data_IF_657035966917
#
_entry.id   IF_657035966917
#
_cell.length_a   1.000
_cell.length_b   1.000
_cell.length_c   1.000
_cell.angle_alpha   90.00
_cell.angle_beta   90.00
_cell.angle_gamma   90.00
#
_symmetry.space_group_name_H-M   'P 1'
#
loop_
_entity.id
_entity.type
_entity.pdbx_description
1 polymer ?
#
# COMPACT_ATOMS: atom_id res chain seq x y z
N UNK A 1 2.83 0.20 4.62
CA UNK A 1 1.63 -0.54 4.55
C UNK A 1 1.32 -0.49 3.17
N UNK A 2 0.47 -1.39 2.67
CA UNK A 2 -0.03 -1.13 1.16
C UNK A 2 -1.49 -1.01 1.83
N UNK A 3 -2.30 -0.90 0.30
CA UNK A 3 -3.61 0.12 -0.24
C UNK A 3 -4.30 -1.06 1.21
N UNK A 4 -4.73 -2.05 1.30
CA UNK A 4 -6.10 -2.67 2.04
C UNK A 4 -5.89 -1.92 3.63
N UNK A 5 -4.80 -2.39 3.44
CA UNK A 5 -4.10 -2.19 5.62
C UNK A 5 -4.37 -0.60 5.74
N UNK A 6 -3.98 0.08 5.50
CA UNK A 6 -3.80 1.96 5.68
C UNK A 6 -5.71 2.20 5.13
N UNK A 7 -6.24 1.39 4.61
CA UNK A 7 -7.69 2.11 4.32
C UNK A 7 -9.08 1.05 5.38
N UNK A 8 -8.94 -0.19 6.04
CA UNK A 8 -9.82 -1.19 6.37
C UNK A 8 -10.55 -0.73 7.67
N UNK A 9 -9.89 0.14 8.31
CA UNK A 9 -10.90 1.42 9.15
C UNK A 9 -12.03 2.04 9.11
N UNK A 10 -11.57 2.39 7.62
CA UNK A 10 -12.77 3.66 7.26
C UNK A 10 -13.13 3.35 5.88
N UNK A 11 -13.71 2.62 5.79
CA UNK A 11 -14.26 1.79 4.37
C UNK A 11 -15.45 2.58 4.02
N UNK A 12 -15.68 3.41 5.08
CA UNK A 12 -17.54 4.11 4.73
C UNK A 12 -17.01 5.18 4.52
N UNK A 13 -16.10 5.96 4.56
CA UNK A 13 -15.70 7.43 4.62
C UNK A 13 -14.99 7.30 3.02
N UNK A 14 -16.00 6.94 1.29
CA UNK A 14 -15.13 6.35 0.11
C UNK A 14 -13.59 7.42 -0.35
N UNK A 15 -14.15 8.68 0.10
CA UNK A 15 -12.71 9.80 0.09
C UNK A 15 -11.78 9.64 0.81
N UNK A 16 -11.80 9.49 2.21
CA UNK A 16 -10.81 9.26 2.90
C UNK A 16 -9.94 7.85 2.31
N UNK A 17 -10.82 6.95 1.98
CA UNK A 17 -10.55 5.57 1.04
C UNK A 17 -9.47 6.17 0.42
N UNK A 18 -9.93 6.68 -0.97
CA UNK A 18 -8.92 7.34 -1.63
C UNK A 18 -8.03 8.21 -1.18
N UNK A 19 -8.05 9.31 -0.49
CA UNK A 19 -6.68 9.57 0.47
C UNK A 19 -5.89 8.96 0.49
N UNK A 20 -6.01 7.78 1.14
CA UNK A 20 -4.96 6.40 1.85
C UNK A 20 -4.42 5.81 0.56
N UNK A 21 -4.89 5.51 -1.01
CA UNK A 21 -4.28 5.33 -1.55
C UNK A 21 -3.58 6.15 -2.52
N UNK A 22 -3.68 7.20 -2.33
CA UNK A 22 -3.08 8.98 -3.36
C UNK A 22 -1.54 8.89 -3.42
N UNK A 23 -1.43 8.98 -1.99
CA UNK A 23 0.41 8.99 -2.79
C UNK A 23 1.12 7.42 -3.20
N UNK A 24 0.58 5.99 -3.16
CA UNK A 24 0.78 5.50 -4.13
C UNK A 24 0.05 5.28 -5.41
N UNK A 25 -1.06 6.09 -5.47
CA UNK A 25 -1.38 6.28 -6.92
C UNK A 25 -0.76 7.11 -7.67
N UNK A 26 0.08 8.51 -6.98
CA UNK A 26 0.88 9.24 -7.33
C UNK A 26 2.46 8.60 -7.64
N UNK A 27 3.07 7.63 -7.06
CA UNK A 27 4.07 6.96 -7.39
C UNK A 27 4.00 6.40 -8.39
N UNK A 28 2.80 5.88 -8.85
CA UNK A 28 2.48 4.88 -10.28
C UNK A 28 2.10 5.99 -11.94
N UNK A 29 1.46 6.52 -11.44
CA UNK A 29 0.96 7.75 -12.71
C UNK A 29 1.68 9.21 -12.40
N UNK A 30 2.32 9.84 -11.85
CA UNK A 30 3.19 11.44 -11.46
C UNK A 30 3.73 11.60 -10.57
N UNK A 31 4.62 10.40 -11.00
CA UNK A 31 6.02 10.14 -10.30
C UNK A 31 7.13 11.48 -9.57
N UNK A 32 6.67 12.72 -10.12
CA UNK A 32 7.38 13.85 -9.39
C UNK A 32 6.38 14.59 -8.71
N UNK A 33 4.93 14.31 -8.73
CA UNK A 33 3.91 15.39 -7.78
C UNK A 33 4.07 14.11 -6.28
N UNK A 34 3.69 14.93 -5.27
CA UNK A 34 3.83 14.40 -4.28
C UNK A 34 3.29 15.20 -3.05
N UNK A 35 1.82 14.41 -2.62
CA UNK A 35 1.06 14.92 -1.39
C UNK A 35 1.30 14.30 -0.25
N UNK A 36 3.08 15.06 0.60
CA UNK A 36 3.32 14.78 1.87
C UNK A 36 2.44 15.59 3.27
N UNK A 37 2.58 14.79 4.43
CA UNK A 37 1.71 15.48 5.63
C UNK A 37 1.72 17.26 5.47
N UNK A 38 2.66 17.61 5.23
CA UNK A 38 2.76 18.99 5.66
C UNK A 38 1.83 19.78 4.14
N UNK A 39 1.82 19.28 2.97
CA UNK A 39 0.88 19.41 2.32
C UNK A 39 -1.05 19.23 2.59
N UNK A 40 -0.82 18.40 2.99
CA UNK A 40 -2.19 17.74 3.42
C UNK A 40 -2.90 18.51 4.97
N UNK A 41 -1.84 18.87 5.67
CA UNK A 41 -2.20 19.21 7.31
C UNK A 41 -3.22 20.68 7.09
N UNK A 42 -2.74 21.47 6.17
CA UNK A 42 -4.01 22.84 6.31
C UNK A 42 -5.64 22.38 5.81
N UNK A 43 -5.54 21.17 5.32
CA UNK A 43 -6.92 21.03 4.72
C UNK A 43 -7.68 20.08 5.14
N UNK A 44 -6.88 19.62 6.61
CA UNK A 44 -7.73 18.61 7.38
C UNK A 44 -9.28 18.69 7.71
N UNK A 45 -9.20 19.94 7.83
CA UNK A 45 -10.80 20.75 8.70
C UNK A 45 -11.08 21.56 7.47
N UNK A 46 -11.08 21.44 5.97
CA UNK A 46 -11.62 22.09 5.13
C UNK A 46 -13.41 21.95 4.96
N UNK A 47 -13.93 23.11 4.71
CA UNK A 47 -15.26 22.91 4.32
C UNK A 47 -15.58 21.99 3.36
N UNK A 48 -14.64 21.85 2.64
CA UNK A 48 -15.22 21.16 1.30
C UNK A 48 -15.23 19.66 1.92
N UNK A 49 -15.91 18.72 2.00
CA UNK A 49 -15.99 17.08 2.78
C UNK A 49 -14.91 16.52 1.62
N UNK A 50 -15.38 16.42 0.74
CA UNK A 50 -14.21 15.25 -0.12
C UNK A 50 -12.54 16.04 -0.06
N UNK A 51 -12.20 17.04 -0.27
CA UNK A 51 -11.69 17.70 0.08
C UNK A 51 -10.86 17.03 1.94
N UNK A 52 -11.41 17.28 2.21
CA UNK A 52 -10.86 17.39 3.92
C UNK A 52 -10.88 15.92 3.98
N UNK A 53 -11.73 15.04 3.65
CA UNK A 53 -11.64 13.58 3.64
C UNK A 53 -10.42 12.77 2.76
N UNK A 54 -9.67 13.77 1.69
CA UNK A 54 -8.88 12.90 1.26
C UNK A 54 -7.82 13.55 1.81
N UNK A 55 -7.40 14.61 2.33
CA UNK A 55 -6.79 15.45 2.96
C UNK A 55 -6.34 14.48 4.56
N UNK A 56 -7.52 14.01 5.38
CA UNK A 56 -7.24 13.04 6.80
C UNK A 56 -6.99 12.12 5.77
N UNK A 57 -7.53 11.17 4.83
CA UNK A 57 -6.78 9.72 4.18
C UNK A 57 -5.07 9.97 4.04
N UNK A 58 -4.60 10.81 3.11
CA UNK A 58 -3.22 11.24 3.21
C UNK A 58 -2.36 10.71 4.24
N UNK A 59 -3.07 11.69 5.46
CA UNK A 59 -2.49 11.36 6.37
C UNK A 59 -2.21 10.40 7.38
N UNK A 60 -3.61 10.09 7.51
CA UNK A 60 -3.62 8.50 7.75
C UNK A 60 -2.39 7.61 7.19
N UNK A 61 -2.34 7.73 5.62
CA UNK A 61 -1.29 6.71 4.98
C UNK A 61 0.23 7.17 5.76
N UNK A 62 0.74 8.93 5.42
CA UNK A 62 1.83 9.20 6.09
C UNK A 62 1.80 8.52 8.17
N UNK A 63 0.95 8.28 8.84
CA UNK A 63 1.05 7.92 9.75
C UNK A 63 1.31 6.19 10.01
N UNK A 64 0.25 5.87 9.12
CA UNK A 64 0.37 4.23 9.33
C UNK A 64 1.88 3.59 8.79
N UNK A 65 2.50 4.18 7.56
CA UNK A 65 3.87 3.59 6.98
C UNK A 65 4.60 4.24 8.21
N UNK A 66 4.64 5.20 9.46
CA UNK A 66 5.63 5.89 10.07
C UNK A 66 5.66 5.02 11.42
N UNK A 67 4.63 4.44 11.89
CA UNK A 67 4.44 3.49 12.92
C UNK A 67 4.52 2.03 12.35
N UNK A 68 4.15 1.70 11.35
CA UNK A 68 4.51 0.30 10.54
C UNK A 68 5.50 -0.41 10.31
N UNK A 69 6.42 0.31 10.15
CA UNK A 69 8.36 0.46 9.54
C UNK A 69 8.97 0.67 10.61
N UNK A 70 8.55 0.99 12.10
CA UNK A 70 9.16 0.89 13.19
C UNK A 70 8.51 -0.72 14.22
N UNK A 71 7.87 -1.28 13.70
CA UNK A 71 7.18 -2.27 14.59
C UNK A 71 8.59 -3.31 14.66
N UNK A 72 8.56 -3.99 15.66
CA UNK A 72 9.79 -5.43 15.51
C UNK A 72 9.26 -6.36 14.67
N UNK A 73 8.20 -6.95 14.68
CA UNK A 73 7.50 -7.75 13.83
C UNK A 73 7.77 -7.51 12.15
N UNK A 74 7.78 -6.09 12.26
CA UNK A 74 7.56 -5.24 10.21
C UNK A 74 9.70 -5.92 10.05
N UNK A 75 10.30 -5.41 10.76
CA UNK A 75 11.70 -4.87 10.90
C UNK A 75 12.08 -6.77 10.42
N UNK A 76 11.83 -7.97 11.68
CA UNK A 76 12.14 -8.92 11.78
C UNK A 76 11.40 -9.89 10.24
N UNK A 77 10.14 -9.59 10.32
CA UNK A 77 9.85 -10.57 8.54
C UNK A 77 10.11 -9.91 7.42
N UNK A 78 10.69 -8.30 7.41
CA UNK A 78 11.68 -8.03 6.15
C UNK A 78 12.85 -8.63 6.26
N UNK A 79 13.50 -8.78 7.06
CA UNK A 79 14.96 -9.29 6.58
C UNK A 79 14.31 -11.31 6.56
N UNK A 80 13.91 -11.77 7.24
CA UNK A 80 13.37 -12.82 7.31
C UNK A 80 12.82 -13.15 5.24
N UNK A 81 11.69 -12.42 5.12
CA UNK A 81 11.89 -12.10 3.89
C UNK A 81 13.00 -12.00 2.73
N UNK A 82 13.66 -11.11 3.21
CA UNK A 82 15.06 -10.44 2.67
C UNK A 82 15.87 -12.05 2.16
N UNK A 83 15.52 -12.51 3.33
CA UNK A 83 16.97 -13.93 3.65
C UNK A 83 16.25 -15.00 2.70
N UNK A 84 14.91 -15.64 2.29
CA UNK A 84 13.98 -16.05 1.58
C UNK A 84 14.37 -15.69 0.33
N UNK A 85 14.44 -14.50 -0.01
CA UNK A 85 14.38 -13.86 -1.56
C UNK A 85 15.66 -14.35 -2.07
N UNK A 86 16.54 -14.18 -1.46
CA UNK A 86 17.73 -14.08 -1.59
C UNK A 86 18.20 -15.54 -1.81
N UNK A 87 17.87 -16.38 -1.54
CA UNK A 87 17.89 -17.82 -1.01
C UNK A 87 17.64 -18.41 -2.46
N UNK A 88 16.18 -17.92 -2.80
CA UNK A 88 15.22 -18.10 -4.17
C UNK A 88 16.08 -17.59 -5.47
N UNK A 89 16.91 -16.06 -5.09
CA UNK A 89 17.48 -15.72 -6.19
C UNK A 89 19.48 -15.29 -6.32
N UNK A 90 19.78 -16.74 -6.07
CA UNK A 90 21.17 -17.05 -6.70
C UNK A 90 21.96 -15.73 -6.85
N UNK A 91 22.93 -15.38 -6.16
CA UNK A 91 23.68 -13.92 -7.15
C UNK A 91 23.27 -12.82 -7.17
N UNK A 92 22.00 -12.57 -6.26
CA UNK A 92 21.52 -10.94 -5.93
C UNK A 92 21.28 -10.67 -4.63
N UNK A 93 22.35 -9.75 -4.16
CA UNK A 93 23.15 -9.63 -3.31
C UNK A 93 22.63 -8.16 -2.83
N UNK A 94 22.05 -7.06 -3.61
CA UNK A 94 21.97 -6.02 -4.13
C UNK A 94 20.55 -5.31 -3.18
N UNK A 95 20.34 -3.98 -3.50
CA UNK A 95 18.94 -3.16 -2.75
C UNK A 95 17.74 -3.93 -2.83
N UNK A 96 17.78 -4.85 -4.34
CA UNK A 96 16.39 -5.24 -4.94
C UNK A 96 15.91 -6.21 -4.09
N UNK A 97 16.65 -7.66 -3.40
CA UNK A 97 16.53 -8.38 -2.69
C UNK A 97 15.94 -7.86 -0.87
N UNK A 98 16.23 -6.68 -0.39
CA UNK A 98 15.85 -6.09 0.62
C UNK A 98 14.45 -5.22 0.83
N UNK A 99 14.75 -4.87 -0.74
CA UNK A 99 13.41 -4.33 -1.31
C UNK A 99 11.97 -5.11 -1.31
N UNK A 100 12.21 -6.17 -2.34
CA UNK A 100 11.35 -7.38 -2.82
C UNK A 100 11.02 -7.78 -1.33
N UNK A 101 11.99 -7.99 -0.22
CA UNK A 101 12.14 -8.40 1.62
C UNK A 101 10.42 -7.71 1.95
N UNK A 102 10.96 -6.24 1.97
CA UNK A 102 9.95 -5.40 2.55
C UNK A 102 8.38 -5.39 1.78
N UNK A 103 8.46 -5.44 0.53
CA UNK A 103 7.38 -5.04 -0.31
C UNK A 103 6.32 -6.61 -0.19
N UNK A 104 7.23 -7.96 0.12
CA UNK A 104 6.02 -8.92 -0.16
C UNK A 104 5.64 -8.68 1.29
N UNK A 105 6.19 -8.59 2.46
CA UNK A 105 5.87 -8.23 4.00
C UNK A 105 4.15 -7.43 3.61
N UNK A 106 4.16 -6.29 3.01
CA UNK A 106 3.32 -5.42 2.96
C UNK A 106 1.96 -6.10 1.79
N UNK A 107 2.59 -6.52 1.01
CA UNK A 107 1.26 -7.37 0.08
C UNK A 107 0.33 -8.69 0.49
N UNK A 108 1.41 -9.04 1.49
CA UNK A 108 1.05 -10.34 1.92
C UNK A 108 0.11 -9.97 3.06
N UNK A 109 0.18 -8.99 4.25
CA UNK A 109 -0.46 -8.31 5.02
C UNK A 109 -2.02 -8.23 4.75
N UNK A 110 -1.51 -7.39 3.00
CA UNK A 110 -3.46 -7.20 2.50
C UNK A 110 -4.20 -8.31 2.60
N UNK A 111 -3.39 -9.67 1.72
CA UNK A 111 -3.99 -10.68 0.88
C UNK A 111 -4.52 -11.69 2.81
N UNK A 112 -3.61 -11.07 3.80
CA UNK A 112 -4.19 -12.38 5.04
C UNK A 112 -5.61 -11.70 5.53
N UNK A 113 -5.28 -10.28 5.75
CA UNK A 113 -6.33 -9.06 5.77
C UNK A 113 -7.64 -9.56 5.08
N UNK A 114 -7.38 -9.66 3.79
CA UNK A 114 -8.24 -9.98 3.11
C UNK A 114 -9.11 -11.54 2.97
N UNK A 115 -8.44 -11.97 3.37
CA UNK A 115 -8.47 -14.13 4.12
C UNK A 115 -9.46 -13.75 5.12
N UNK A 116 -8.72 -13.20 6.12
CA UNK A 116 -9.58 -13.14 7.47
C UNK A 116 -10.86 -12.60 7.54
N UNK A 117 -11.29 -11.34 6.85
CA UNK A 117 -12.41 -11.08 6.16
C UNK A 117 -12.91 -11.32 4.83
N UNK A 118 -13.72 -11.91 4.24
CA UNK A 118 -13.99 -11.65 3.30
C UNK A 118 -15.16 -10.92 2.48
N UNK A 119 -15.44 -10.04 3.50
CA UNK A 119 -15.82 -8.53 3.17
C UNK A 119 -14.92 -6.86 3.16
N UNK A 120 -13.76 -7.53 3.03
CA UNK A 120 -12.91 -6.28 3.16
C UNK A 120 -12.52 -5.89 1.87
N UNK A 121 -12.34 -6.75 0.92
CA UNK A 121 -11.89 -6.29 -0.59
C UNK A 121 -13.11 -5.66 -1.05
N UNK A 122 -14.49 -6.36 -1.37
CA UNK A 122 -15.46 -6.06 -1.71
C UNK A 122 -15.86 -4.61 -1.11
N UNK A 123 -15.95 -4.20 -0.03
CA UNK A 123 -16.16 -2.73 0.78
C UNK A 123 -15.19 -2.00 0.10
N UNK A 124 -13.91 -2.41 -0.02
CA UNK A 124 -12.78 -1.34 0.00
C UNK A 124 -13.11 -1.48 -1.93
N UNK A 125 -13.40 -1.65 -2.79
CA UNK A 125 -13.42 -1.30 -4.17
C UNK A 125 -15.02 -0.67 -4.40
N UNK A 126 -15.89 -1.00 -3.23
CA UNK A 126 -17.18 -0.24 -3.63
C UNK A 126 -16.62 1.15 -2.81
N UNK A 127 -15.92 1.12 -2.19
CA UNK A 127 -15.92 2.62 -1.62
C UNK A 127 -15.07 3.31 -2.59
N UNK A 128 -14.04 3.29 -3.03
CA UNK A 128 -12.93 3.70 -4.15
C UNK A 128 -14.51 3.66 -5.84
N UNK A 129 -15.43 2.80 -5.80
CA UNK A 129 -16.04 2.75 -6.91
C UNK A 129 -17.03 4.44 -6.86
N UNK A 130 -17.29 4.99 -5.68
CA UNK A 130 -18.09 6.02 -5.45
C UNK A 130 -17.24 7.18 -5.33
N UNK A 131 -15.79 7.09 -5.74
CA UNK A 131 -14.92 8.49 -5.46
C UNK A 131 -14.96 9.32 -7.50
N UNK A 132 -15.30 10.94 -7.19
CA UNK A 132 -15.27 10.91 -8.16
C UNK A 132 -13.52 11.07 -8.60
N UNK A 133 -12.99 10.27 -9.52
CA UNK A 133 -11.21 10.62 -9.78
C UNK A 133 -11.18 12.40 -10.12
N UNK A 134 -12.17 13.43 -10.88
CA UNK A 134 -12.05 14.82 -11.26
C UNK A 134 -11.75 15.36 -9.92
N UNK A 135 -12.51 14.84 -8.63
CA UNK A 135 -12.20 15.60 -7.50
C UNK A 135 -11.09 15.46 -6.39
N UNK A 136 -10.48 13.84 -6.68
CA UNK A 136 -9.59 13.60 -5.95
C UNK A 136 -8.10 14.49 -6.83
N UNK A 137 -8.10 14.68 -8.46
CA UNK A 137 -7.32 15.13 -9.24
C UNK A 137 -6.81 16.76 -8.58
N UNK A 138 -8.55 17.25 -8.41
CA UNK A 138 -8.50 18.38 -7.89
C UNK A 138 -8.14 19.02 -6.52
N UNK A 139 -8.06 17.46 -5.37
CA UNK A 139 -7.51 17.67 -3.85
C UNK A 139 -6.15 18.05 -4.16
N UNK A 140 -5.24 17.32 -5.35
CA UNK A 140 -3.69 16.89 -5.16
C UNK A 140 -3.21 18.55 -5.84
N UNK A 141 -3.82 18.92 -7.13
CA UNK A 141 -4.10 20.00 -7.27
C UNK A 141 -3.93 21.44 -5.89
N UNK A 142 -5.14 21.64 -5.31
CA UNK A 142 -5.54 22.48 -3.85
C UNK A 142 -3.96 22.14 -3.11
N UNK A 143 -3.24 20.67 -2.65
CA UNK A 143 -2.60 20.68 -1.68
C UNK A 143 -0.95 20.59 -2.13
N UNK A 144 -0.84 20.34 -3.08
CA UNK A 144 0.38 20.50 -3.82
C UNK A 144 1.04 21.38 -4.47
N UNK A 145 -0.06 22.29 -5.08
CA UNK A 145 0.11 22.89 -6.58
C UNK A 145 0.44 22.35 -7.96
N UNK A 146 0.26 21.08 -7.90
CA UNK A 146 0.67 20.67 -9.05
C UNK A 146 -0.93 19.48 -9.73
N UNK A 147 -0.83 19.53 -11.17
CA UNK A 147 -1.85 18.67 -11.29
C UNK A 147 -1.34 17.29 -11.53
N UNK A 148 -2.70 16.15 -11.43
CA UNK A 148 -2.38 15.43 -10.87
C UNK A 148 -3.20 14.99 -12.42
N UNK A 149 -3.66 14.79 -13.42
CA UNK A 149 -4.61 14.31 -14.53
C UNK A 149 -4.86 12.99 -15.11
N UNK A 150 -3.62 12.73 -15.01
CA UNK A 150 -3.76 10.82 -14.99
C UNK A 150 -3.92 10.21 -13.84
N UNK A 151 -4.76 10.75 -12.79
CA UNK A 151 -4.79 10.46 -11.79
C UNK A 151 -6.94 9.79 -12.35
N UNK A 152 -7.45 10.65 -13.16
CA UNK A 152 -8.66 10.69 -14.02
C UNK A 152 -8.69 9.30 -14.75
N UNK A 153 -7.61 8.53 -15.33
CA UNK A 153 -7.54 7.58 -16.25
C UNK A 153 -7.14 5.98 -14.78
N UNK A 154 -6.63 6.63 -14.10
CA UNK A 154 -5.63 5.43 -13.20
C UNK A 154 -6.60 4.95 -12.43
N UNK A 155 -7.70 5.86 -11.70
CA UNK A 155 -8.83 5.42 -10.91
C UNK A 155 -9.75 4.58 -11.28
N UNK A 156 -10.02 4.60 -12.43
CA UNK A 156 -11.26 3.94 -12.53
C UNK A 156 -10.31 2.32 -13.66
N UNK A 157 -9.34 2.58 -13.85
CA UNK A 157 -8.51 1.13 -14.59
C UNK A 157 -8.28 0.65 -13.15
N UNK A 158 -7.53 0.95 -11.51
CA UNK A 158 -7.58 0.07 -10.52
C UNK A 158 -8.75 -0.54 -9.93
N UNK A 159 -9.90 0.11 -10.13
CA UNK A 159 -11.10 -0.31 -9.98
C UNK A 159 -11.50 -1.68 -10.57
N UNK A 160 -11.46 -1.29 -11.88
CA UNK A 160 -11.48 -2.14 -12.96
C UNK A 160 -10.78 -3.66 -12.51
N UNK A 161 -9.41 -3.06 -12.66
CA UNK A 161 -8.48 -4.30 -12.66
C UNK A 161 -8.43 -5.19 -11.14
N UNK A 162 -8.90 -4.97 -9.77
CA UNK A 162 -9.05 -4.88 -8.66
C UNK A 162 -8.09 -5.68 -7.75
N UNK A 163 -7.08 -5.83 -8.14
CA UNK A 163 -5.69 -6.06 -8.07
C UNK A 163 -5.42 -7.13 -6.52
N UNK A 164 -5.97 -6.23 -5.82
CA UNK A 164 -5.88 -6.78 -4.22
C UNK A 164 -5.91 -8.23 -4.08
N UNK A 165 -6.91 -8.73 -4.90
CA UNK A 165 -7.15 -10.43 -4.87
C UNK A 165 -6.10 -11.14 -5.34
N UNK A 166 -5.60 -10.96 -5.98
CA UNK A 166 -4.09 -11.29 -7.02
C UNK A 166 -3.25 -11.71 -5.79
N UNK A 167 -3.53 -11.28 -4.95
CA UNK A 167 -2.22 -11.38 -3.94
C UNK A 167 -2.24 -12.80 -3.10
N UNK A 168 -3.72 -13.23 -3.11
CA UNK A 168 -3.68 -14.54 -2.67
C UNK A 168 -3.16 -15.47 -3.51
N UNK A 169 -3.15 -15.54 -5.05
CA UNK A 169 -2.51 -16.75 -5.88
C UNK A 169 -1.40 -16.02 -5.93
N UNK A 170 0.19 -17.64 -6.32
CA UNK A 170 1.00 -17.70 -6.38
C UNK A 170 1.42 -16.35 -7.84
N UNK A 171 0.75 -17.33 -8.68
CA UNK A 171 1.31 -16.89 -10.43
C UNK A 171 1.00 -15.38 -10.43
N UNK A 172 -0.13 -15.13 -9.97
CA UNK A 172 -0.66 -13.78 -9.86
C UNK A 172 0.12 -12.53 -8.72
N UNK A 173 0.34 -13.22 -7.82
CA UNK A 173 1.43 -12.23 -7.35
C UNK A 173 2.56 -12.50 -7.57
N UNK A 174 2.96 -12.92 -8.11
CA UNK A 174 4.23 -12.89 -9.10
C UNK A 174 4.41 -12.13 -10.06
N UNK A 175 3.32 -11.99 -10.75
CA UNK A 175 2.92 -11.27 -12.25
C UNK A 175 2.58 -9.75 -11.40
N UNK A 176 2.09 -9.57 -10.67
CA UNK A 176 1.90 -7.70 -9.75
C UNK A 176 3.09 -7.69 -9.66
N UNK A 177 4.53 -8.56 -8.79
CA UNK A 177 5.57 -7.92 -8.14
C UNK A 177 6.31 -7.97 -9.51
N UNK A 178 6.49 -8.66 -10.76
CA UNK A 178 7.37 -8.29 -11.82
C UNK A 178 6.75 -6.58 -12.08
N UNK A 179 5.37 -6.38 -12.69
CA UNK A 179 4.56 -5.08 -12.73
C UNK A 179 5.54 -4.03 -11.42
N UNK A 180 5.92 -4.32 -10.76
CA UNK A 180 6.59 -3.64 -9.51
C UNK A 180 7.99 -3.77 -10.10
N UNK A 181 8.05 -4.70 -10.43
CA UNK A 181 10.11 -4.58 -10.95
C UNK A 181 10.53 -3.71 -12.01
N UNK A 182 8.87 -3.77 -13.48
CA UNK A 182 9.10 -2.55 -14.18
C UNK A 182 9.35 -1.35 -14.39
N UNK A 183 8.27 -1.06 -13.14
CA UNK A 183 8.07 0.13 -12.55
C UNK A 183 9.20 0.60 -11.90
N UNK A 184 10.38 0.06 -11.22
CA UNK A 184 11.39 0.47 -10.16
C UNK A 184 12.53 0.32 -11.51
N UNK A 185 12.31 -0.49 -12.83
CA UNK A 185 13.52 -0.75 -13.36
C UNK A 185 14.54 -1.88 -13.00
N UNK A 186 13.92 -2.70 -11.82
CA UNK A 186 14.87 -4.22 -11.49
C UNK A 186 14.50 -5.14 -12.94
N UNK A 187 15.29 -5.87 -13.31
CA UNK A 187 14.97 -7.41 -13.63
C UNK A 187 13.27 -8.07 -13.20
N UNK A 188 12.48 -8.52 -14.09
CA UNK A 188 11.89 -9.77 -13.88
C UNK A 188 12.30 -10.68 -13.04
N UNK A 189 11.41 -11.06 -12.12
CA UNK A 189 11.44 -12.14 -11.10
C UNK A 189 11.69 -13.62 -11.55
N UNK A 190 12.05 -14.42 -11.47
CA UNK A 190 12.00 -15.91 -11.98
C UNK A 190 10.59 -16.74 -11.36
N UNK A 191 10.07 -17.17 -12.13
CA UNK A 191 8.88 -18.02 -11.54
C UNK A 191 8.99 -18.97 -9.88
N UNK A 192 10.52 -19.38 -10.01
CA UNK A 192 10.92 -19.93 -9.13
C UNK A 192 10.71 -19.09 -7.77
N UNK A 193 10.71 -17.93 -7.53
CA UNK A 193 10.25 -17.20 -6.13
C UNK A 193 8.70 -17.64 -5.59
N UNK A 194 7.94 -18.28 -6.46
CA UNK A 194 6.38 -18.55 -5.64
C UNK A 194 7.17 -19.73 -4.85
N UNK A 195 7.68 -20.64 -5.14
CA UNK A 195 8.35 -21.76 -4.06
C UNK A 195 8.23 -20.83 -2.28
N UNK A 196 8.70 -19.89 -2.27
CA UNK A 196 8.91 -19.24 -0.90
C UNK A 196 7.45 -18.73 -0.03
N UNK A 197 6.41 -18.36 -1.23
CA UNK A 197 5.24 -17.63 -0.84
C UNK A 197 4.13 -18.23 -0.41
N UNK A 198 4.10 -19.64 -0.02
CA UNK A 198 3.68 -20.32 1.19
C UNK A 198 4.02 -20.03 2.17
N UNK A 199 5.22 -20.37 2.46
CA UNK A 199 5.95 -19.86 3.93
C UNK A 199 6.17 -18.57 4.16
N UNK A 200 5.90 -18.23 3.25
CA UNK A 200 5.96 -16.09 3.56
C UNK A 200 4.57 -15.73 4.15
N UNK A 201 3.46 -16.65 3.79
CA UNK A 201 2.53 -15.98 4.03
C UNK A 201 2.22 -16.64 5.47
N UNK A 202 2.59 -17.77 5.75
CA UNK A 202 2.39 -18.21 6.96
C UNK A 202 3.26 -17.73 8.09
N UNK A 203 4.23 -17.28 8.07
CA UNK A 203 4.99 -15.87 8.48
C UNK A 203 4.47 -14.56 9.16
N UNK A 204 3.67 -14.19 7.70
CA UNK A 204 3.03 -13.16 8.04
C UNK A 204 1.74 -13.09 8.89
N UNK A 205 1.05 -13.98 8.78
CA UNK A 205 -0.38 -14.18 9.08
C UNK A 205 0.24 -14.69 10.82
N UNK A 206 1.33 -15.66 10.95
CA UNK A 206 1.63 -15.74 12.52
C UNK A 206 1.62 -14.26 13.35
N UNK A 207 1.77 -13.40 12.26
CA UNK A 207 2.16 -11.66 13.16
C UNK A 207 1.27 -10.76 12.59
N UNK A 208 0.09 -11.37 12.42
CA UNK A 208 -0.63 -9.48 11.65
C UNK A 208 -0.97 -9.19 13.01
N UNK A 209 -1.29 -9.71 13.79
CA UNK A 209 -1.79 -8.37 15.20
C UNK A 209 -0.30 -7.73 15.95
N UNK A 210 0.93 -8.34 15.62
CA UNK A 210 1.82 -7.40 15.93
C UNK A 210 2.41 -6.11 14.90
N UNK A 211 2.11 -6.91 13.78
CA UNK A 211 2.44 -5.90 12.37
C UNK A 211 1.36 -4.75 12.55
N UNK A 212 -0.14 -5.10 12.93
CA UNK A 212 -0.74 -3.92 12.98
C UNK A 212 -1.20 -3.19 14.63
N UNK A 213 0.05 -3.39 15.47
CA UNK A 213 0.02 -2.70 16.36
C UNK A 213 0.99 -1.85 16.74
N UNK A 214 0.79 -0.56 16.79
CA UNK A 214 1.53 0.35 17.29
C UNK A 214 2.34 0.08 18.48
N UNK A 215 3.95 0.13 18.20
CA UNK A 215 4.54 0.05 19.69
C UNK A 215 4.20 1.27 20.32
N UNK A 216 3.79 0.38 21.79
CA UNK A 216 3.45 2.52 22.72
C UNK A 216 4.48 2.89 22.75
N UNK A 217 4.03 4.44 22.70
CA UNK A 217 4.91 5.66 22.61
C UNK A 217 5.96 5.57 23.96
N UNK A 218 7.15 5.83 23.06
CA UNK A 218 8.22 5.52 24.08
C UNK A 218 8.05 6.38 25.01
N UNK A 219 7.38 6.41 26.09
CA UNK A 219 7.40 7.40 27.60
C UNK A 219 8.66 7.55 27.76
N UNK A 220 9.35 8.75 27.79
CA UNK A 220 10.77 8.84 28.28
C UNK A 220 10.27 8.71 30.04
N UNK A 221 10.83 8.09 30.67
CA UNK A 221 11.25 7.93 32.12
C UNK A 221 11.48 8.92 32.82
#
# INVERSE_FOLDING_TARGET
MNYLAHARQHLDDPYFVAGTALPDWLNVVARKVRVRRRHAAPFEADSQAPLAAIARGVLQHHHDDAWFHRTPAFAQLSLEMTVRVREALPGDEGMRVFFLGHILVELLLDAELAGQDPQLLPRYYQALARVDPGEVAGAVRRMSGWGAEPLAELIPRFIAERFLWDYADDDKLLWRLNQVMQRVRLSPLPHRLTEIFPAARLAVSRQTTQLLTPDPPNVPA
#
